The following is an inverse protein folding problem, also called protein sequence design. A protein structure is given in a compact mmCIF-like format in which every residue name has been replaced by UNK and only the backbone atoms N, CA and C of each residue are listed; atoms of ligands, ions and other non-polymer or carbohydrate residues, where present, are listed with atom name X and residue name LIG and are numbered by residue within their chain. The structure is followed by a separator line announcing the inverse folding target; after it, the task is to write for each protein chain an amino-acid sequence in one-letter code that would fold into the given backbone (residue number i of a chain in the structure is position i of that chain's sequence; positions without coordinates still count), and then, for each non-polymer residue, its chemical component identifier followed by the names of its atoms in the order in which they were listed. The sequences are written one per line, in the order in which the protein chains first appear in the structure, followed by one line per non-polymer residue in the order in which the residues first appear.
data_IF_410212780749
#
_entry.id   IF_410212780749
#
_cell.length_a   1.000
_cell.length_b   1.000
_cell.length_c   1.000
_cell.angle_alpha   90.00
_cell.angle_beta   90.00
_cell.angle_gamma   90.00
#
_symmetry.space_group_name_H-M   'P 1'
#
loop_
_entity.id
_entity.type
_entity.pdbx_description
1 polymer ?
#
# COMPACT_ATOMS: atom_id res chain seq x y z
N UNK A 1 39.07 25.38 24.24
CA UNK A 1 39.99 25.70 23.21
C UNK A 1 41.26 24.87 23.62
N UNK A 2 40.75 23.10 22.82
CA UNK A 2 41.84 22.44 22.79
C UNK A 2 43.16 22.79 21.69
N UNK A 3 44.19 22.94 22.06
CA UNK A 3 45.43 23.29 21.49
C UNK A 3 45.08 22.57 19.77
N UNK A 4 45.55 23.36 18.99
CA UNK A 4 46.26 23.25 17.25
C UNK A 4 47.51 22.95 17.89
N UNK A 5 47.86 21.72 17.59
CA UNK A 5 49.27 21.42 18.04
C UNK A 5 50.17 21.50 16.27
N UNK A 6 50.91 21.96 16.69
CA UNK A 6 51.89 22.34 15.54
C UNK A 6 52.19 20.66 14.89
N UNK A 7 52.29 20.50 13.35
CA UNK A 7 52.17 19.56 13.33
C UNK A 7 54.09 19.64 12.35
N UNK A 8 54.85 18.89 12.54
CA UNK A 8 55.96 19.23 11.93
C UNK A 8 56.32 19.08 10.40
N UNK A 9 56.65 19.94 9.49
CA UNK A 9 56.52 19.25 7.84
C UNK A 9 58.14 18.35 7.85
N UNK A 10 57.36 17.08 8.09
CA UNK A 10 58.21 15.77 7.81
C UNK A 10 58.36 14.96 8.90
N UNK A 11 57.16 15.11 9.80
CA UNK A 11 56.52 13.88 10.37
C UNK A 11 56.09 12.90 10.21
N UNK A 12 55.82 11.74 10.20
CA UNK A 12 55.58 10.34 10.03
C UNK A 12 54.12 10.70 9.33
N UNK A 13 53.11 11.30 9.93
CA UNK A 13 52.14 11.16 9.56
C UNK A 13 51.49 11.99 8.65
N UNK A 14 52.69 12.94 8.28
CA UNK A 14 52.17 13.78 7.42
C UNK A 14 52.91 13.35 5.86
N UNK A 15 53.73 12.29 6.09
CA UNK A 15 54.39 11.71 4.92
C UNK A 15 53.35 10.80 4.56
N UNK A 16 53.22 9.96 5.27
CA UNK A 16 51.79 8.96 5.36
C UNK A 16 50.80 9.69 4.36
N UNK A 17 50.26 10.78 5.27
CA UNK A 17 49.03 11.43 4.45
C UNK A 17 49.19 11.62 2.80
N UNK A 18 50.48 12.89 3.13
CA UNK A 18 51.07 12.71 1.37
C UNK A 18 51.09 11.85 0.53
N UNK A 19 51.72 10.75 1.22
CA UNK A 19 51.71 9.47 0.28
C UNK A 19 50.04 8.40 -0.09
N UNK A 20 49.24 8.79 0.80
CA UNK A 20 47.94 8.64 0.54
C UNK A 20 47.65 9.44 0.17
N UNK A 21 47.32 10.91 0.07
CA UNK A 21 47.04 12.27 -1.14
C UNK A 21 47.21 11.74 -2.76
N UNK A 22 48.34 11.04 -2.31
CA UNK A 22 49.35 10.60 -4.01
C UNK A 22 48.53 9.28 -4.59
N UNK A 23 48.36 8.70 -3.92
CA UNK A 23 48.29 7.38 -4.21
C UNK A 23 46.25 7.42 -4.77
N UNK A 24 45.68 8.08 -3.95
CA UNK A 24 43.84 8.61 -3.92
C UNK A 24 44.22 9.55 -5.19
N UNK A 25 45.16 9.97 -5.71
CA UNK A 25 44.96 11.31 -7.05
C UNK A 25 44.83 10.70 -8.09
N UNK A 26 44.23 10.73 -8.83
CA UNK A 26 43.68 10.37 -10.43
C UNK A 26 45.35 10.75 -11.30
N UNK A 27 46.35 11.27 -10.74
CA UNK A 27 47.32 11.40 -11.67
C UNK A 27 48.04 10.18 -12.17
N UNK A 28 47.79 9.24 -11.40
CA UNK A 28 48.99 7.83 -11.66
C UNK A 28 48.31 7.44 -13.29
N UNK A 29 47.29 7.72 -13.62
CA UNK A 29 46.66 6.92 -14.74
C UNK A 29 46.17 7.63 -15.87
N UNK A 30 47.22 8.94 -15.59
CA UNK A 30 47.25 9.73 -16.76
C UNK A 30 48.69 10.04 -17.85
N UNK A 31 49.72 9.29 -16.82
CA UNK A 31 51.05 9.21 -17.89
C UNK A 31 51.50 8.05 -18.52
N UNK A 32 52.02 8.20 -19.76
CA UNK A 32 52.45 7.65 -20.62
C UNK A 32 53.07 6.04 -20.09
N UNK A 33 53.32 5.01 -20.50
CA UNK A 33 53.46 3.76 -19.77
C UNK A 33 55.39 3.94 -19.71
N UNK A 34 55.93 4.76 -20.19
CA UNK A 34 57.77 5.14 -19.71
C UNK A 34 58.01 5.80 -18.78
N UNK A 35 57.03 6.29 -18.15
CA UNK A 35 57.36 7.35 -17.37
C UNK A 35 56.81 7.04 -15.95
N UNK A 36 56.36 5.82 -15.65
CA UNK A 36 55.72 5.29 -14.42
C UNK A 36 57.13 4.74 -13.63
N UNK A 37 57.52 5.52 -12.57
CA UNK A 37 59.01 4.58 -11.93
C UNK A 37 58.52 4.21 -10.85
N UNK A 38 58.54 2.91 -10.56
CA UNK A 38 57.95 2.22 -9.15
C UNK A 38 58.82 3.09 -8.63
N UNK A 39 58.41 3.08 -7.39
CA UNK A 39 59.39 3.05 -6.44
C UNK A 39 59.52 2.10 -5.53
N UNK A 40 60.30 1.13 -5.41
CA UNK A 40 60.97 0.22 -4.30
C UNK A 40 60.75 0.82 -3.11
N UNK A 41 59.93 0.95 -2.08
CA UNK A 41 59.67 1.28 -0.72
C UNK A 41 60.74 0.57 -0.12
N UNK A 42 61.52 0.98 1.05
CA UNK A 42 62.96 0.32 1.80
C UNK A 42 64.24 0.67 0.11
N UNK A 43 65.45 0.94 0.89
CA UNK A 43 66.48 0.92 0.87
C UNK A 43 66.64 -0.62 0.31
N UNK A 44 66.83 -1.60 -0.28
CA UNK A 44 66.75 -2.77 -0.74
C UNK A 44 67.29 -3.58 0.78
N UNK A 45 67.20 -4.44 1.33
CA UNK A 45 67.57 -5.29 2.12
C UNK A 45 69.31 -5.56 1.80
N UNK A 46 69.61 -5.93 0.82
CA UNK A 46 71.34 -5.57 0.59
C UNK A 46 71.67 -4.26 0.92
N UNK A 47 71.21 -3.38 0.47
CA UNK A 47 71.72 -1.51 1.00
C UNK A 47 71.87 -1.81 2.60
N UNK A 48 70.80 -2.12 3.39
CA UNK A 48 70.34 -1.98 4.98
C UNK A 48 72.22 -2.87 5.14
N UNK A 49 71.99 -3.87 4.73
CA UNK A 49 72.70 -5.00 4.99
C UNK A 49 74.25 -4.51 4.24
N UNK A 50 74.52 -3.93 3.13
CA UNK A 50 76.07 -3.32 3.00
C UNK A 50 76.71 -2.48 4.53
N UNK A 51 75.61 -1.31 4.66
CA UNK A 51 75.66 -0.55 5.92
C UNK A 51 75.91 -1.34 6.78
N UNK A 52 75.42 -2.41 7.55
CA UNK A 52 75.65 -2.65 8.56
C UNK A 52 76.93 -3.78 8.43
N UNK A 53 77.06 -4.54 7.13
CA UNK A 53 78.19 -5.03 7.30
C UNK A 53 79.54 -4.01 7.27
N UNK A 54 79.48 -3.24 6.99
CA UNK A 54 80.28 -1.79 6.91
C UNK A 54 81.07 -1.69 8.04
N UNK A 55 80.07 -1.75 9.12
CA UNK A 55 79.79 -1.62 10.93
C UNK A 55 80.51 -2.37 11.24
N UNK A 56 80.46 -3.51 11.17
CA UNK A 56 81.11 -4.80 11.48
C UNK A 56 82.89 -4.81 11.15
N UNK A 57 83.61 -4.08 10.44
CA UNK A 57 85.02 -4.14 10.35
C UNK A 57 85.72 -3.39 10.80
N UNK A 58 86.47 -4.06 11.84
CA UNK A 58 87.48 -3.54 12.39
C UNK A 58 88.70 -3.19 12.14
N UNK A 59 89.52 -1.86 11.65
CA UNK A 59 90.69 -1.82 11.22
C UNK A 59 91.37 -1.68 11.73
N UNK A 60 92.93 -2.12 11.82
CA UNK A 60 93.71 -1.90 12.31
C UNK A 60 94.38 -0.43 12.46
N UNK A 61 95.45 0.13 13.58
CA UNK A 61 96.17 1.01 13.35
C UNK A 61 97.07 1.26 12.36
N UNK A 62 96.86 0.67 11.24
CA UNK A 62 97.65 0.55 9.95
C UNK A 62 97.02 0.56 8.46
N UNK A 63 95.58 0.68 8.83
CA UNK A 63 94.77 0.56 7.76
C UNK A 63 94.21 -0.83 7.02
N UNK A 64 95.04 -1.89 7.47
CA UNK A 64 94.72 -3.43 6.73
C UNK A 64 93.29 -3.89 7.34
N UNK A 65 92.27 -4.51 6.73
CA UNK A 65 91.19 -4.88 7.10
C UNK A 65 91.58 -6.89 7.48
N UNK A 66 91.48 -6.90 8.57
CA UNK A 66 91.66 -7.93 9.63
C UNK A 66 90.23 -8.82 9.60
N UNK A 67 89.88 -9.95 9.22
CA UNK A 67 89.08 -11.12 9.06
C UNK A 67 88.76 -11.27 11.09
N UNK A 68 87.83 -10.44 11.33
CA UNK A 68 87.32 -11.01 12.79
C UNK A 68 87.54 -12.26 13.22
N UNK A 69 87.18 -13.41 12.63
CA UNK A 69 87.44 -15.12 12.35
C UNK A 69 88.80 -15.24 12.72
N UNK A 70 89.97 -14.58 12.11
CA UNK A 70 91.12 -15.16 12.39
C UNK A 70 91.69 -14.42 13.94
N UNK A 71 90.68 -13.40 14.01
CA UNK A 71 91.01 -12.83 15.21
C UNK A 71 90.77 -13.06 16.67
N UNK A 72 89.84 -13.88 16.46
CA UNK A 72 89.26 -14.63 17.33
C UNK A 72 89.41 -15.88 17.77
N UNK A 73 89.96 -16.75 16.73
CA UNK A 73 90.32 -17.97 16.62
C UNK A 73 91.66 -18.23 17.15
N UNK A 74 92.43 -17.56 16.39
CA UNK A 74 94.06 -17.79 16.52
C UNK A 74 94.31 -18.13 18.00
N UNK A 75 94.09 -16.80 19.03
CA UNK A 75 94.90 -17.03 20.62
C UNK A 75 93.66 -18.55 21.17
N UNK A 76 92.80 -18.91 20.88
CA UNK A 76 92.02 -19.89 21.17
C UNK A 76 93.04 -21.57 20.60
N UNK A 77 93.19 -21.46 19.17
CA UNK A 77 94.09 -22.76 19.35
C UNK A 77 95.42 -22.29 19.80
N UNK A 78 95.97 -21.06 20.33
CA UNK A 78 97.29 -21.26 21.00
C UNK A 78 97.32 -21.59 22.42
N UNK A 79 95.92 -21.30 23.36
CA UNK A 79 95.66 -21.91 24.31
C UNK A 79 95.07 -23.38 24.45
N UNK A 80 94.73 -23.71 23.61
CA UNK A 80 94.28 -25.35 23.43
C UNK A 80 95.92 -26.07 22.74
N UNK A 81 96.73 -25.29 22.15
CA UNK A 81 98.22 -26.32 22.20
C UNK A 81 98.83 -25.90 23.51
N UNK A 82 98.50 -25.15 24.21
CA UNK A 82 99.31 -24.71 25.91
C UNK A 82 98.42 -25.91 26.60
N UNK A 83 97.57 -26.72 26.80
CA UNK A 83 96.55 -27.65 27.14
C UNK A 83 95.89 -27.36 28.20
N UNK A 84 95.21 -25.57 27.69
CA UNK A 84 93.81 -25.37 28.68
C UNK A 84 92.92 -26.42 28.15
N UNK A 85 92.12 -26.38 29.29
CA UNK A 85 90.64 -26.87 28.83
C UNK A 85 89.61 -25.69 28.46
N UNK A 86 89.20 -25.64 27.48
CA UNK A 86 88.25 -24.42 26.72
C UNK A 86 86.78 -25.02 26.51
N UNK A 87 85.72 -24.38 27.47
CA UNK A 87 84.88 -25.33 27.56
C UNK A 87 83.96 -24.72 26.47
N UNK A 88 82.67 -24.84 25.98
CA UNK A 88 82.32 -24.85 24.62
C UNK A 88 81.08 -23.57 24.48
N UNK A 89 80.91 -22.80 25.71
CA UNK A 89 80.07 -22.08 26.10
C UNK A 89 80.86 -20.74 26.08
N UNK A 90 82.51 -20.88 26.42
CA UNK A 90 83.28 -19.89 26.59
C UNK A 90 82.86 -18.80 25.59
N UNK A 91 82.59 -17.54 26.28
CA UNK A 91 82.42 -16.23 25.26
C UNK A 91 83.59 -15.61 23.99
N UNK A 92 85.03 -16.26 23.87
CA UNK A 92 85.48 -16.44 22.55
C UNK A 92 84.77 -17.78 21.51
N UNK A 93 84.49 -18.34 22.12
CA UNK A 93 84.50 -19.92 21.22
C UNK A 93 82.93 -19.56 20.96
N UNK A 94 81.80 -18.93 21.55
CA UNK A 94 80.38 -18.53 20.57
C UNK A 94 80.00 -17.44 20.05
N UNK A 95 81.88 -16.18 20.07
CA UNK A 95 82.08 -14.92 19.36
C UNK A 95 82.12 -15.54 17.97
N UNK A 96 83.01 -16.97 18.07
CA UNK A 96 83.76 -17.28 16.93
C UNK A 96 82.83 -18.05 15.84
N UNK A 97 81.87 -18.84 16.76
CA UNK A 97 80.70 -19.78 16.00
C UNK A 97 79.80 -18.38 15.32
N UNK A 98 79.31 -17.33 15.94
CA UNK A 98 78.39 -16.68 15.60
C UNK A 98 79.46 -15.73 14.34
N UNK A 99 80.61 -15.63 14.45
CA UNK A 99 81.40 -15.31 12.65
C UNK A 99 81.48 -16.20 12.40
N UNK A 100 81.74 -17.58 12.37
CA UNK A 100 81.35 -18.38 11.46
C UNK A 100 80.10 -19.00 10.99
N UNK A 101 79.19 -18.38 11.61
CA UNK A 101 77.40 -18.27 10.94
C UNK A 101 76.97 -16.89 10.42
N UNK A 102 77.67 -15.86 10.36
CA UNK A 102 77.71 -15.12 9.69
C UNK A 102 78.32 -15.31 7.96
N UNK A 103 79.47 -15.43 7.89
CA UNK A 103 79.91 -15.63 7.10
C UNK A 103 79.59 -16.96 6.36
N UNK A 104 78.96 -18.11 6.59
CA UNK A 104 78.16 -19.16 5.85
C UNK A 104 77.31 -19.01 4.84
N UNK A 105 77.76 -19.12 3.93
CA UNK A 105 76.70 -19.04 2.64
C UNK A 105 75.30 -19.71 2.64
N UNK A 106 75.84 -20.63 3.43
CA UNK A 106 74.31 -22.12 3.65
C UNK A 106 73.19 -21.34 4.63
N UNK A 107 73.55 -20.80 5.63
CA UNK A 107 72.87 -19.65 6.16
C UNK A 107 72.30 -18.61 5.98
N UNK A 108 73.21 -17.95 5.39
CA UNK A 108 72.53 -16.45 4.29
C UNK A 108 71.53 -17.12 3.55
N UNK A 109 72.08 -18.56 2.14
CA UNK A 109 70.97 -18.66 1.77
C UNK A 109 69.53 -19.22 1.89
N UNK A 110 69.56 -20.08 3.13
CA UNK A 110 68.54 -20.17 3.86
C UNK A 110 67.83 -19.29 4.90
N UNK A 111 68.06 -18.39 5.26
CA UNK A 111 68.20 -17.18 5.85
C UNK A 111 67.26 -16.13 4.80
N UNK A 112 67.48 -15.89 3.34
CA UNK A 112 67.43 -15.09 2.23
C UNK A 112 66.10 -15.70 1.59
N UNK A 113 65.87 -17.62 1.86
CA UNK A 113 64.51 -18.29 1.10
C UNK A 113 63.47 -18.33 2.08
N UNK A 114 64.19 -18.23 3.45
CA UNK A 114 62.91 -18.00 4.45
C UNK A 114 62.75 -16.35 4.57
N UNK A 115 62.70 -15.13 4.02
CA UNK A 115 63.13 -13.69 4.12
C UNK A 115 61.69 -14.09 2.50
N UNK A 116 62.48 -14.51 1.67
CA UNK A 116 61.28 -14.21 0.22
C UNK A 116 60.00 -15.09 1.19
N UNK A 117 59.20 -13.93 1.34
CA UNK A 117 58.37 -13.83 1.94
C UNK A 117 57.32 -14.89 1.49
N UNK A 118 56.70 -15.73 2.72
CA UNK A 118 55.46 -16.42 2.23
C UNK A 118 55.08 -15.69 1.44
N UNK A 119 54.11 -16.03 0.47
CA UNK A 119 52.97 -15.73 -0.34
C UNK A 119 51.95 -15.86 0.73
N UNK A 120 51.67 -14.44 1.08
CA UNK A 120 50.15 -14.19 1.52
C UNK A 120 49.34 -15.08 0.84
N UNK A 121 49.16 -15.89 0.21
CA UNK A 121 47.45 -16.21 -0.35
C UNK A 121 46.66 -15.80 0.55
N UNK A 122 45.45 -15.11 -0.02
CA UNK A 122 44.09 -14.92 0.37
C UNK A 122 43.55 -16.52 0.55
N UNK A 123 42.78 -16.76 1.56
CA UNK A 123 42.25 -17.79 2.19
C UNK A 123 41.45 -18.21 1.48
N UNK A 124 40.16 -17.03 1.20
CA UNK A 124 39.55 -17.11 0.30
C UNK A 124 39.97 -15.34 -1.11
N UNK A 125 38.97 -15.92 -2.09
CA UNK A 125 38.71 -14.88 -3.43
C UNK A 125 38.49 -13.50 -2.72
N UNK A 126 37.72 -13.42 -1.27
CA UNK A 126 37.23 -12.29 -0.79
C UNK A 126 38.11 -11.60 0.11
N UNK A 127 39.25 -12.09 0.19
CA UNK A 127 40.58 -11.67 1.57
C UNK A 127 41.39 -10.34 0.59
N UNK A 128 41.91 -10.49 -0.69
CA UNK A 128 41.90 -9.93 -1.40
C UNK A 128 40.89 -8.72 -2.28
N UNK A 129 41.48 -7.46 -1.97
CA UNK A 129 41.02 -6.41 -2.43
C UNK A 129 40.89 -6.74 -4.02
N UNK A 130 42.39 -6.90 -5.02
CA UNK A 130 42.47 -6.82 -6.14
C UNK A 130 41.99 -8.08 -7.15
N UNK A 131 41.65 -9.08 -6.22
CA UNK A 131 41.22 -10.22 -7.00
C UNK A 131 39.85 -9.74 -6.54
N UNK A 132 38.71 -9.61 -5.86
CA UNK A 132 37.89 -8.79 -5.93
C UNK A 132 36.97 -7.79 -6.97
N UNK A 133 37.96 -7.22 -6.95
CA UNK A 133 37.79 -6.11 -8.26
C UNK A 133 37.87 -6.88 -9.52
N UNK A 134 38.97 -7.59 -9.74
CA UNK A 134 38.92 -8.74 -10.83
C UNK A 134 37.73 -9.30 -11.08
N UNK A 135 37.33 -9.96 -10.43
CA UNK A 135 35.68 -10.44 -10.16
C UNK A 135 34.72 -9.75 -10.76
N UNK A 136 34.93 -8.44 -9.77
CA UNK A 136 33.83 -7.50 -10.30
C UNK A 136 33.29 -7.19 -11.79
N UNK A 137 34.78 -6.51 -11.81
CA UNK A 137 35.22 -6.55 -13.94
C UNK A 137 34.94 -7.55 -14.64
N UNK A 138 35.18 -8.73 -14.22
CA UNK A 138 34.76 -10.04 -15.12
C UNK A 138 33.12 -10.17 -15.12
N UNK A 139 32.26 -9.66 -14.18
CA UNK A 139 31.08 -10.11 -14.34
C UNK A 139 30.63 -8.98 -14.75
N UNK A 140 30.96 -7.60 -15.15
CA UNK A 140 30.06 -6.68 -15.42
C UNK A 140 30.58 -6.55 -17.10
N UNK A 141 31.97 -7.17 -17.59
CA UNK A 141 32.52 -7.26 -18.68
C UNK A 141 31.24 -9.19 -19.78
N UNK A 142 30.42 -9.92 -18.78
CA UNK A 142 29.85 -10.88 -18.73
C UNK A 142 28.69 -10.20 -19.48
N UNK A 143 28.19 -10.64 -21.30
CA UNK A 143 26.88 -10.30 -21.82
C UNK A 143 26.16 -11.19 -21.34
N UNK A 144 26.27 -12.35 -20.58
CA UNK A 144 25.39 -13.02 -19.88
C UNK A 144 24.25 -12.54 -18.63
N UNK A 145 25.30 -11.98 -17.70
CA UNK A 145 24.72 -11.15 -16.26
C UNK A 145 24.08 -9.86 -16.73
N UNK A 146 24.47 -8.94 -18.15
CA UNK A 146 24.03 -8.03 -18.73
C UNK A 146 22.45 -8.04 -18.84
N UNK A 147 22.68 -9.70 -19.86
CA UNK A 147 21.37 -9.99 -20.44
C UNK A 147 20.29 -10.11 -19.21
N UNK A 148 20.99 -10.70 -18.16
CA UNK A 148 20.17 -11.58 -17.02
C UNK A 148 19.52 -10.34 -16.46
N UNK A 149 20.11 -9.24 -16.07
CA UNK A 149 19.48 -8.10 -15.36
C UNK A 149 18.72 -7.22 -16.40
N UNK A 150 18.86 -7.10 -17.46
CA UNK A 150 18.05 -6.11 -18.48
C UNK A 150 16.88 -7.39 -18.50
N UNK A 151 16.89 -8.94 -18.49
CA UNK A 151 15.70 -9.44 -18.57
C UNK A 151 14.68 -8.89 -17.49
N UNK A 152 15.45 -8.96 -16.04
CA UNK A 152 14.89 -8.45 -14.94
C UNK A 152 14.36 -6.90 -14.66
N UNK A 153 15.34 -6.23 -15.35
CA UNK A 153 14.40 -4.56 -15.61
C UNK A 153 13.25 -4.61 -16.64
N UNK A 154 13.63 -5.76 -18.02
CA UNK A 154 12.28 -5.33 -18.76
C UNK A 154 10.87 -5.45 -17.94
N UNK A 155 10.50 -6.17 -17.22
CA UNK A 155 9.01 -6.10 -16.28
C UNK A 155 9.14 -5.29 -15.53
N UNK A 156 10.54 -4.24 -15.02
CA UNK A 156 10.12 -3.21 -14.04
C UNK A 156 9.62 -1.91 -14.09
N UNK A 157 8.70 -1.48 -14.65
CA UNK A 157 8.17 -0.96 -14.67
C UNK A 157 7.94 0.61 -13.30
N UNK A 158 8.11 1.54 -13.14
CA UNK A 158 7.57 2.47 -12.56
C UNK A 158 7.18 3.67 -12.89
N UNK A 159 5.80 3.28 -12.78
CA UNK A 159 4.80 4.72 -13.06
C UNK A 159 5.40 6.03 -12.33
N UNK A 160 5.77 6.81 -12.43
CA UNK A 160 5.81 7.86 -11.46
C UNK A 160 4.66 8.15 -10.57
N UNK A 161 4.95 8.55 -9.48
CA UNK A 161 3.96 8.41 -8.65
C UNK A 161 2.57 9.15 -8.99
N UNK A 162 3.23 10.50 -9.53
CA UNK A 162 2.03 11.03 -10.09
C UNK A 162 2.08 10.91 -12.11
N UNK A 163 1.20 10.16 -12.13
CA UNK A 163 0.90 10.54 -13.04
C UNK A 163 0.33 11.61 -13.84
N UNK A 164 0.69 12.65 -14.78
CA UNK A 164 0.76 13.90 -15.22
C UNK A 164 -0.87 14.48 -15.18
N UNK A 165 -1.62 12.80 -16.18
CA UNK A 165 -3.06 13.19 -16.08
C UNK A 165 -3.63 13.14 -15.72
N UNK A 166 -3.37 12.44 -14.44
CA UNK A 166 -4.05 12.24 -13.13
C UNK A 166 -4.12 13.68 -12.09
N UNK A 167 -2.48 14.49 -12.37
CA UNK A 167 -2.72 15.68 -11.24
C UNK A 167 -3.42 16.54 -12.33
N UNK A 168 -3.07 16.65 -13.38
CA UNK A 168 -3.99 17.21 -14.63
C UNK A 168 -5.58 17.14 -14.05
N UNK A 169 -5.77 16.25 -14.22
CA UNK A 169 -7.70 16.17 -13.84
C UNK A 169 -7.73 16.68 -12.52
N UNK A 170 -6.92 16.26 -11.49
CA UNK A 170 -7.42 16.60 -10.07
C UNK A 170 -7.09 18.41 -9.78
N UNK A 171 -6.16 18.93 -10.68
CA UNK A 171 -6.25 20.39 -11.05
C UNK A 171 -7.41 20.83 -11.54
N UNK A 172 -7.81 20.63 -12.62
CA UNK A 172 -9.36 20.64 -12.76
C UNK A 172 -10.80 20.74 -12.55
N UNK A 173 -10.50 19.37 -11.67
CA UNK A 173 -11.66 19.02 -10.42
C UNK A 173 -11.58 20.29 -9.39
N UNK A 174 -10.58 20.76 -8.97
CA UNK A 174 -10.29 21.75 -7.89
C UNK A 174 -10.50 23.33 -8.43
N UNK A 175 -10.22 23.52 -9.69
CA UNK A 175 -10.58 24.68 -10.69
C UNK A 175 -12.33 24.06 -10.68
N UNK A 176 -13.05 23.59 -11.08
CA UNK A 176 -14.33 23.52 -11.44
C UNK A 176 -14.78 23.14 -10.32
N UNK A 177 -14.83 22.85 -9.71
CA UNK A 177 -15.58 22.57 -8.01
C UNK A 177 -15.95 23.84 -7.02
N UNK A 178 -16.54 24.19 -6.83
CA UNK A 178 -16.94 25.11 -5.66
C UNK A 178 -16.35 25.17 -4.85
N UNK A 179 -15.90 23.78 -3.94
CA UNK A 179 -15.68 22.99 -2.75
C UNK A 179 -14.68 24.41 -1.53
N UNK A 180 -13.60 24.61 -2.45
CA UNK A 180 -13.12 25.99 -1.80
C UNK A 180 -13.83 27.14 -1.53
N UNK A 181 -14.64 27.69 -2.30
CA UNK A 181 -15.58 28.61 -2.43
C UNK A 181 -16.76 28.89 -1.36
N UNK A 182 -17.37 27.46 -1.58
CA UNK A 182 -18.51 27.44 -0.52
C UNK A 182 -17.57 27.23 1.06
N UNK A 183 -16.29 27.45 1.25
CA UNK A 183 -16.07 27.32 3.29
C UNK A 183 -15.49 28.50 3.44
N UNK A 184 -16.70 28.74 4.06
CA UNK A 184 -17.68 29.72 5.19
C UNK A 184 -16.69 29.72 5.83
N UNK A 185 -16.29 31.55 6.35
CA UNK A 185 -14.71 31.93 7.05
C UNK A 185 -14.85 31.75 8.51
N UNK A 186 -16.31 31.64 8.91
CA UNK A 186 -16.41 30.89 10.65
C UNK A 186 -16.99 29.70 10.33
N UNK A 187 -16.81 28.49 9.70
CA UNK A 187 -17.79 27.56 9.78
C UNK A 187 -16.57 26.66 11.02
N UNK A 188 -17.77 26.50 12.25
CA UNK A 188 -17.20 25.83 13.33
C UNK A 188 -17.40 24.25 12.74
N UNK A 189 -15.96 23.29 12.53
CA UNK A 189 -16.25 22.23 11.82
C UNK A 189 -15.72 21.16 13.57
N UNK A 190 -16.86 20.28 13.82
CA UNK A 190 -16.29 19.65 14.79
C UNK A 190 -15.94 18.45 14.32
N UNK A 191 -15.01 17.77 15.40
CA UNK A 191 -13.99 16.85 15.37
C UNK A 191 -14.88 15.10 15.03
N UNK A 192 -14.68 14.83 14.45
CA UNK A 192 -14.86 13.53 13.93
C UNK A 192 -15.47 12.57 15.14
N UNK A 193 -14.93 12.91 16.29
CA UNK A 193 -15.08 12.38 17.40
C UNK A 193 -16.09 12.85 18.21
N UNK A 194 -16.62 13.86 18.04
CA UNK A 194 -17.65 14.49 18.45
C UNK A 194 -19.23 14.26 17.78
N UNK A 195 -19.35 13.06 17.89
CA UNK A 195 -20.90 12.78 17.16
C UNK A 195 -22.33 13.36 18.01
N UNK A 196 -21.85 13.86 19.31
CA UNK A 196 -23.06 14.54 19.86
C UNK A 196 -23.40 16.23 19.21
N UNK A 197 -22.67 16.19 18.79
CA UNK A 197 -22.82 18.44 18.55
C UNK A 197 -22.62 18.14 16.99
N UNK A 198 -22.49 16.95 15.74
CA UNK A 198 -22.84 16.44 14.56
C UNK A 198 -24.28 15.99 14.67
N UNK A 199 -24.61 15.29 15.17
CA UNK A 199 -26.12 15.01 15.26
C UNK A 199 -27.15 16.12 15.91
N UNK A 200 -26.71 17.07 16.64
CA UNK A 200 -27.51 18.01 17.15
C UNK A 200 -27.58 19.19 15.72
N UNK A 201 -26.06 19.81 15.43
CA UNK A 201 -26.03 20.60 14.19
C UNK A 201 -27.08 19.40 12.67
N UNK A 202 -26.94 18.33 12.68
CA UNK A 202 -27.97 17.68 11.40
C UNK A 202 -29.51 18.15 12.01
N UNK A 203 -29.69 17.80 13.35
CA UNK A 203 -31.25 17.88 13.48
C UNK A 203 -32.04 19.29 13.38
N UNK A 204 -30.51 20.25 13.34
CA UNK A 204 -31.11 21.45 13.32
C UNK A 204 -30.97 22.00 11.71
N UNK A 205 -30.20 21.59 10.94
CA UNK A 205 -30.40 21.54 9.38
C UNK A 205 -31.26 21.49 8.69
N UNK A 206 -31.59 20.63 9.24
CA UNK A 206 -33.09 19.48 8.90
C UNK A 206 -34.49 20.56 9.21
N UNK A 207 -34.59 20.92 10.54
CA UNK A 207 -35.36 21.81 11.02
C UNK A 207 -35.64 23.25 10.78
N UNK A 208 -33.88 23.62 10.03
CA UNK A 208 -34.02 24.98 9.35
C UNK A 208 -35.15 25.29 8.38
N UNK A 209 -35.65 26.25 8.06
CA UNK A 209 -36.70 26.71 7.17
C UNK A 209 -35.79 27.42 5.73
N UNK A 210 -34.55 27.61 6.62
CA UNK A 210 -33.98 28.85 5.38
C UNK A 210 -33.28 27.61 4.66
N UNK A 211 -32.27 26.27 4.94
CA UNK A 211 -32.22 25.31 4.47
C UNK A 211 -33.07 24.76 3.34
N UNK A 212 -34.27 24.21 4.46
CA UNK A 212 -35.49 24.09 3.29
C UNK A 212 -35.95 24.82 2.06
N UNK A 213 -35.95 26.36 1.85
CA UNK A 213 -36.37 26.95 1.02
C UNK A 213 -35.10 27.20 0.26
N UNK A 214 -34.20 26.87 0.40
CA UNK A 214 -32.57 27.13 -0.20
C UNK A 214 -32.50 25.56 -0.77
N UNK A 215 -32.97 24.63 -0.74
CA UNK A 215 -32.96 23.56 -1.57
C UNK A 215 -34.03 23.70 -2.59
N UNK A 216 -35.12 23.94 -2.06
CA UNK A 216 -36.47 24.35 -2.89
C UNK A 216 -36.14 24.97 -4.47
N UNK A 217 -34.90 26.18 -4.43
CA UNK A 217 -34.34 26.80 -5.29
C UNK A 217 -33.67 25.95 -6.33
N UNK A 218 -33.27 24.57 -6.25
CA UNK A 218 -32.79 23.72 -7.18
C UNK A 218 -33.74 23.25 -8.17
N UNK A 219 -35.02 23.18 -7.71
CA UNK A 219 -36.24 23.19 -8.11
C UNK A 219 -37.17 24.32 -9.02
N UNK A 220 -36.74 25.46 -8.87
CA UNK A 220 -36.77 26.77 -9.67
C UNK A 220 -36.69 26.86 -11.16
N UNK A 221 -37.33 26.79 -11.74
CA UNK A 221 -37.08 26.96 -13.12
C UNK A 221 -37.63 25.00 -13.93
N UNK A 222 -37.76 24.21 -12.93
CA UNK A 222 -37.87 22.89 -13.89
C UNK A 222 -39.46 23.38 -14.04
N UNK A 223 -39.53 23.63 -15.25
CA UNK A 223 -41.24 23.77 -15.40
C UNK A 223 -42.24 22.18 -15.33
N UNK A 224 -43.43 22.50 -15.18
CA UNK A 224 -44.29 21.80 -14.69
C UNK A 224 -44.77 20.96 -16.31
N UNK A 225 -44.22 19.51 -16.12
CA UNK A 225 -44.86 18.82 -17.53
C UNK A 225 -45.92 18.12 -16.97
N UNK A 226 -47.07 18.23 -17.97
CA UNK A 226 -48.39 17.93 -17.52
C UNK A 226 -48.56 16.42 -17.93
N UNK A 227 -47.48 15.17 -18.19
CA UNK A 227 -47.51 14.31 -19.09
C UNK A 227 -48.04 13.76 -18.05
N UNK A 228 -49.01 12.29 -18.42
CA UNK A 228 -50.54 12.17 -17.33
C UNK A 228 -50.64 12.52 -16.17
N UNK A 229 -51.25 13.98 -16.42
CA UNK A 229 -52.04 14.48 -15.75
C UNK A 229 -53.45 14.17 -16.49
N UNK A 230 -54.39 14.07 -15.77
CA UNK A 230 -56.02 13.92 -15.95
C UNK A 230 -56.51 14.42 -17.63
N UNK A 231 -55.76 15.79 -17.44
CA UNK A 231 -56.65 16.58 -18.83
C UNK A 231 -55.46 16.17 -20.44
N UNK A 232 -54.35 15.89 -20.26
CA UNK A 232 -53.69 15.70 -20.86
C UNK A 232 -54.05 13.64 -20.78
N UNK A 233 -54.33 13.78 -20.16
CA UNK A 233 -55.00 11.98 -20.81
C UNK A 233 -56.66 11.90 -20.96
N UNK A 234 -57.06 13.02 -20.64
CA UNK A 234 -58.86 13.15 -21.31
C UNK A 234 -58.48 13.50 -23.24
N UNK A 235 -57.41 14.47 -23.18
CA UNK A 235 -57.27 15.17 -24.43
C UNK A 235 -56.39 13.96 -25.67
N UNK A 236 -55.74 12.97 -24.69
CA UNK A 236 -55.29 11.93 -25.93
C UNK A 236 -55.65 10.91 -26.39
N UNK A 237 -57.22 10.65 -25.12
CA UNK A 237 -57.99 9.80 -25.64
C UNK A 237 -59.08 10.21 -26.31
N UNK A 238 -59.86 11.87 -26.24
CA UNK A 238 -60.56 12.33 -27.15
C UNK A 238 -59.39 12.57 -28.51
N UNK A 239 -58.53 12.54 -28.90
CA UNK A 239 -57.80 12.51 -30.05
C UNK A 239 -57.58 10.93 -30.70
N UNK A 240 -57.51 10.16 -29.96
CA UNK A 240 -57.23 8.60 -30.60
C UNK A 240 -59.15 8.39 -30.93
N UNK A 241 -59.72 8.99 -30.79
CA UNK A 241 -61.33 8.70 -30.83
C UNK A 241 -61.61 9.74 -31.89
N UNK A 242 -60.81 10.51 -31.98
CA UNK A 242 -60.67 11.43 -33.41
C UNK A 242 -60.10 11.02 -34.05
N UNK A 243 -59.39 10.21 -34.35
CA UNK A 243 -58.57 9.67 -34.93
C UNK A 243 -59.19 8.50 -36.26
N UNK A 244 -58.76 9.10 -37.30
CA UNK A 244 -59.14 8.29 -38.74
C UNK A 244 -58.27 6.71 -38.93
N UNK A 245 -57.52 6.97 -38.01
CA UNK A 245 -56.33 5.61 -38.29
C UNK A 245 -56.97 4.92 -37.45
N UNK A 246 -57.21 4.58 -36.34
CA UNK A 246 -58.18 3.96 -35.31
C UNK A 246 -59.52 3.91 -36.01
N UNK A 247 -60.01 4.48 -35.72
CA UNK A 247 -61.54 3.98 -36.72
C UNK A 247 -61.56 3.80 -38.13
N UNK A 248 -60.68 3.54 -38.99
CA UNK A 248 -61.06 2.53 -40.64
C UNK A 248 -59.84 1.49 -40.18
N UNK A 249 -60.38 0.54 -39.17
CA UNK A 249 -59.17 -0.23 -39.27
C UNK A 249 -60.14 -1.37 -40.04
N UNK A 250 -59.27 -2.03 -40.33
CA UNK A 250 -60.21 -3.70 -41.34
C UNK A 250 -60.81 -4.94 -39.67
N UNK A 251 -61.72 -5.14 -40.26
CA UNK A 251 -62.00 -6.03 -39.13
C UNK A 251 -61.52 -6.96 -38.80
N UNK A 252 -60.39 -7.32 -39.07
CA UNK A 252 -59.60 -8.37 -38.74
C UNK A 252 -58.44 -8.07 -37.44
N UNK A 253 -58.47 -6.93 -37.20
CA UNK A 253 -57.64 -6.20 -36.00
C UNK A 253 -58.69 -5.61 -35.01
N UNK A 254 -59.84 -5.58 -35.34
CA UNK A 254 -60.80 -5.64 -34.08
C UNK A 254 -61.59 -6.89 -33.66
N UNK A 255 -60.47 -7.41 -32.32
CA UNK A 255 -61.06 -8.21 -31.46
C UNK A 255 -62.60 -7.89 -30.91
N UNK A 256 -63.76 -8.95 -31.08
CA UNK A 256 -65.03 -8.45 -30.09
C UNK A 256 -64.41 -8.34 -28.72
N UNK A 257 -64.85 -7.07 -28.08
CA UNK A 257 -64.80 -6.49 -26.58
C UNK A 257 -66.20 -7.06 -26.09
N UNK A 258 -66.59 -7.87 -25.35
CA UNK A 258 -68.30 -7.81 -24.86
C UNK A 258 -68.51 -6.73 -24.22
N UNK A 259 -69.76 -5.69 -24.56
CA UNK A 259 -69.92 -4.40 -23.55
C UNK A 259 -69.99 -4.64 -22.07
N UNK A 260 -69.12 -4.62 -21.47
CA UNK A 260 -68.48 -5.19 -19.72
C UNK A 260 -69.73 -4.29 -18.78
N UNK A 261 -70.14 -3.27 -19.20
CA UNK A 261 -70.77 -2.31 -18.78
C UNK A 261 -72.25 -2.36 -19.48
N UNK A 262 -72.65 -2.75 -19.83
CA UNK A 262 -74.74 -3.34 -20.04
C UNK A 262 -74.97 -4.10 -18.88
N UNK A 263 -76.56 -3.20 -18.61
CA UNK A 263 -77.33 -2.85 -17.45
C UNK A 263 -77.44 -4.85 -16.96
N UNK A 264 -77.76 -5.52 -18.03
CA UNK A 264 -77.73 -6.98 -17.84
C UNK A 264 -76.21 -7.45 -17.43
N UNK A 265 -74.81 -6.85 -17.47
CA UNK A 265 -73.85 -7.79 -16.73
C UNK A 265 -73.32 -6.89 -16.06
N UNK A 266 -73.31 -6.14 -15.34
CA UNK A 266 -73.73 -5.21 -14.53
C UNK A 266 -74.59 -5.82 -13.24
N UNK A 267 -75.69 -5.98 -13.51
CA UNK A 267 -76.46 -6.72 -12.30
C UNK A 267 -76.15 -8.36 -12.16
N UNK A 268 -75.97 -8.98 -13.41
CA UNK A 268 -74.97 -10.71 -13.47
C UNK A 268 -74.19 -10.40 -12.28
N UNK A 269 -72.91 -9.28 -12.90
CA UNK A 269 -71.64 -8.87 -11.38
C UNK A 269 -72.25 -9.32 -10.46
N UNK A 270 -73.24 -7.77 -9.65
CA UNK A 270 -73.48 -7.39 -8.35
C UNK A 270 -74.04 -8.50 -8.09
N UNK A 271 -74.99 -9.58 -8.27
CA UNK A 271 -76.24 -10.94 -8.36
C UNK A 271 -74.90 -11.94 -7.76
N UNK A 272 -74.00 -12.16 -8.56
CA UNK A 272 -72.59 -12.67 -8.30
C UNK A 272 -71.67 -12.60 -7.03
N UNK A 273 -72.03 -11.30 -6.79
CA UNK A 273 -70.89 -10.83 -5.56
C UNK A 273 -71.83 -10.78 -4.42
N UNK A 274 -73.08 -10.78 -4.27
CA UNK A 274 -74.05 -10.93 -3.40
C UNK A 274 -74.10 -12.36 -3.51
N UNK A 275 -74.27 -13.76 -4.13
CA UNK A 275 -74.25 -14.60 -3.65
C UNK A 275 -73.00 -15.31 -3.08
N UNK A 276 -72.09 -14.53 -3.47
CA UNK A 276 -70.79 -15.25 -3.33
C UNK A 276 -70.39 -15.71 -1.76
N UNK A 277 -70.38 -16.95 -1.33
CA UNK A 277 -70.20 -17.18 0.08
C UNK A 277 -68.81 -16.71 0.62
N UNK A 278 -67.80 -16.94 -0.16
CA UNK A 278 -66.62 -16.62 0.62
C UNK A 278 -66.20 -15.08 0.86
N UNK A 279 -66.98 -14.32 -0.09
CA UNK A 279 -66.58 -13.29 0.29
C UNK A 279 -67.85 -12.54 1.56
N UNK A 280 -69.30 -13.43 1.56
CA UNK A 280 -69.97 -13.17 2.99
C UNK A 280 -69.57 -13.97 4.07
N UNK A 281 -68.50 -14.99 4.17
CA UNK A 281 -67.74 -15.00 5.02
C UNK A 281 -66.61 -14.22 5.45
N UNK A 282 -65.57 -13.89 4.81
CA UNK A 282 -64.81 -12.94 4.76
C UNK A 282 -65.82 -10.67 5.67
N UNK A 283 -66.57 -11.24 4.97
CA UNK A 283 -66.77 -9.93 5.31
C UNK A 283 -67.83 -9.87 6.70
N UNK A 284 -68.03 -11.51 7.27
CA UNK A 284 -68.71 -11.54 8.44
C UNK A 284 -67.35 -11.80 9.55
N UNK A 285 -66.38 -11.99 9.09
CA UNK A 285 -64.74 -11.81 10.10
C UNK A 285 -64.82 -10.68 10.24
N UNK A 286 -64.80 -10.02 9.10
CA UNK A 286 -64.35 -8.46 9.12
C UNK A 286 -65.28 -7.93 10.02
N UNK A 287 -66.52 -7.80 10.18
CA UNK A 287 -67.29 -7.23 10.89
C UNK A 287 -67.00 -7.78 12.23
N UNK A 288 -66.96 -8.94 12.68
CA UNK A 288 -66.30 -9.22 14.26
C UNK A 288 -65.25 -8.69 14.54
N UNK A 289 -64.49 -8.74 13.54
CA UNK A 289 -62.93 -7.50 14.09
C UNK A 289 -63.00 -6.27 14.75
N UNK A 290 -64.18 -5.96 13.88
CA UNK A 290 -64.67 -4.22 13.96
C UNK A 290 -65.41 -4.40 15.47
N UNK A 291 -65.61 -5.06 16.37
CA UNK A 291 -66.38 -5.43 17.11
C UNK A 291 -67.88 -5.52 16.40
N UNK A 292 -68.24 -5.73 16.15
CA UNK A 292 -69.84 -5.51 15.61
C UNK A 292 -70.15 -7.21 15.77
N UNK A 293 -70.68 -7.53 17.32
CA UNK A 293 -71.45 -8.17 17.89
C UNK A 293 -72.64 -8.83 16.88
N UNK A 294 -72.93 -9.02 16.17
CA UNK A 294 -74.27 -9.93 15.67
C UNK A 294 -75.00 -10.72 15.89
N UNK A 295 -74.48 -11.44 17.09
CA UNK A 295 -75.74 -12.42 17.97
C UNK A 295 -77.06 -11.60 18.13
N UNK A 296 -78.15 -12.56 18.14
CA UNK A 296 -79.28 -11.88 18.58
C UNK A 296 -79.91 -11.42 19.84
N UNK A 297 -78.84 -11.49 20.79
CA UNK A 297 -78.91 -11.25 22.05
C UNK A 297 -77.45 -10.16 22.67
N UNK A 298 -76.63 -9.99 21.03
CA UNK A 298 -75.86 -8.89 21.71
C UNK A 298 -76.43 -7.62 22.22
N UNK A 299 -75.16 -7.14 23.18
CA UNK A 299 -75.69 -5.63 23.76
C UNK A 299 -76.43 -4.34 22.62
N UNK A 300 -75.60 -4.29 21.56
CA UNK A 300 -75.72 -3.42 20.35
C UNK A 300 -77.34 -3.93 20.22
N UNK A 301 -77.45 -5.13 19.44
CA UNK A 301 -78.77 -5.12 19.04
C UNK A 301 -80.06 -5.50 19.99
N UNK A 302 -79.65 -5.73 21.38
CA UNK A 302 -81.11 -5.58 21.93
C UNK A 302 -81.14 -3.87 22.44
N UNK A 303 -80.28 -3.36 22.23
CA UNK A 303 -80.08 -2.16 22.85
C UNK A 303 -81.17 -1.11 21.44
N UNK A 304 -80.70 -1.76 20.31
CA UNK A 304 -81.66 -0.93 19.19
C UNK A 304 -82.90 -1.58 18.99
N UNK A 305 -83.07 -3.02 19.55
CA UNK A 305 -84.50 -3.33 19.71
C UNK A 305 -85.17 -2.40 20.69
N UNK A 306 -84.43 -2.69 21.84
CA UNK A 306 -85.32 -1.71 23.03
C UNK A 306 -85.66 -0.03 22.20
N UNK A 307 -84.68 0.40 21.70
CA UNK A 307 -84.56 2.05 21.02
C UNK A 307 -85.97 1.81 20.16
N UNK A 308 -85.94 0.83 19.08
CA UNK A 308 -86.87 0.77 18.05
C UNK A 308 -88.52 0.92 19.12
N UNK A 309 -88.30 -0.46 20.02
CA UNK A 309 -89.56 -0.41 20.68
C UNK A 309 -90.03 1.00 21.37
N UNK A 310 -89.10 1.39 22.08
CA UNK A 310 -89.37 2.92 22.66
C UNK A 310 -90.24 4.00 21.96
N UNK A 311 -89.68 4.18 20.50
CA UNK A 311 -89.92 5.03 19.88
C UNK A 311 -91.26 4.73 18.79
N UNK A 312 -91.50 3.43 18.81
CA UNK A 312 -92.76 2.50 18.43
C UNK A 312 -94.00 2.56 19.13
N UNK A 313 -94.06 2.91 20.34
CA UNK A 313 -95.18 3.51 21.49
C UNK A 313 -96.40 3.12 20.69
N UNK A 314 -96.47 1.91 20.75
CA UNK A 314 -97.96 1.19 20.50
C UNK A 314 -97.28 -0.25 21.56
N UNK A 315 -98.07 -0.11 22.57
CA UNK A 315 -97.62 -1.21 23.14
C UNK A 315 -97.83 -2.35 22.96
N UNK A 316 -97.45 -3.65 22.70
CA UNK A 316 -98.16 -4.90 22.15
C UNK A 316 -99.06 -5.84 22.86
N UNK A 317 -99.44 -5.23 23.40
CA UNK A 317 -100.84 -5.67 24.46
C UNK A 317 -102.53 -4.98 23.81
N UNK A 318 -102.14 -3.71 23.03
CA UNK A 318 -102.83 -2.94 22.51
C UNK A 318 -103.11 -3.00 20.93
N UNK A 319 -103.30 -4.55 20.14
CA UNK A 319 -103.07 -4.12 18.93
C UNK A 319 -104.95 -4.63 18.58
N UNK A 320 -105.14 -3.68 17.58
CA UNK A 320 -106.53 -4.68 17.52
C UNK A 320 -106.18 -5.18 16.13
N UNK A 321 -106.84 -6.79 15.97
CA UNK A 321 -107.27 -6.96 14.83
C UNK A 321 -107.16 -6.37 13.77
N UNK A 322 -106.30 -5.94 13.16
CA UNK A 322 -106.26 -5.63 11.86
C UNK A 322 -105.55 -5.99 10.80
N UNK A 323 -106.03 -7.01 9.85
CA UNK A 323 -105.44 -7.13 8.25
C UNK A 323 -104.25 -7.67 8.84
N UNK A 324 -104.64 -9.45 8.52
CA UNK A 324 -103.68 -10.50 7.99
C UNK A 324 -103.50 -9.58 6.18
N UNK A 325 -101.79 -9.33 6.07
CA UNK A 325 -101.82 -9.09 4.59
C UNK A 325 -101.35 -10.74 4.64
N UNK A 326 -102.69 -11.18 3.78
CA UNK A 326 -102.39 -12.53 2.89
C UNK A 326 -101.19 -12.72 2.30
N UNK A 327 -100.27 -13.67 2.00
CA UNK A 327 -98.75 -13.71 1.49
C UNK A 327 -99.42 -13.80 0.05
N UNK A 328 -99.13 -13.39 -0.94
CA UNK A 328 -98.87 -12.81 -2.05
C UNK A 328 -98.53 -14.33 -2.60
N UNK A 329 -99.29 -14.80 -4.02
CA UNK A 329 -98.91 -16.18 -4.29
C UNK A 329 -97.30 -16.21 -4.60
N UNK A 330 -97.05 -17.19 -4.39
CA UNK A 330 -95.70 -17.39 -5.13
C UNK A 330 -95.72 -17.95 -7.06
N UNK A 331 -95.18 -16.82 -7.78
CA UNK A 331 -95.49 -17.18 -8.73
C UNK A 331 -94.03 -18.02 -8.71
N UNK A 332 -94.29 -19.27 -8.89
CA UNK A 332 -93.36 -20.45 -9.44
C UNK A 332 -92.55 -20.29 -10.46
N UNK A 333 -91.07 -19.69 -10.99
CA UNK A 333 -90.82 -20.16 -11.71
C UNK A 333 -90.40 -21.74 -12.62
N UNK A 334 -91.80 -22.14 -13.20
CA UNK A 334 -91.09 -23.09 -13.59
C UNK A 334 -89.85 -23.39 -14.65
N UNK A 335 -89.20 -24.27 -14.62
CA UNK A 335 -87.85 -24.59 -16.14
C UNK A 335 -88.64 -24.52 -17.25
#
# INVERSE_FOLDING_TARGET
MRGIGWVPIGSLDVVKCKRAAEILSDNIYRQPPDKQKFTSVTDSLEQVLAKNNAITMNKDSTGKLKSHYLFSVWPLLVSKKKGYDLRSDAIPIVAAKASRDIVSDYKYKDGYRKQLGHHIGARNIKDDPKMMWSMHVAKIQSDREYKKDFEKSKTRYSSPVDMLGVVLAKKCQTLVSDIDYKNYLHQWTCLPDQNDVIHARQAYEIQSDNMYKSDLQWMRGIGWVPIGSLDVVKCKRAAEILSDNIYRQPPDKQKFTSVTDSLEQVLAKNNAITMNKSLYRQAMEEAKKEGYDLRSDALSIVAAKASRDIASDVRADEVPAFVTIRPGPTWGIAV
#
